data_IF_192886408308
#
_entry.id   IF_192886408308
#
_cell.length_a   1.000
_cell.length_b   1.000
_cell.length_c   1.000
_cell.angle_alpha   90.00
_cell.angle_beta   90.00
_cell.angle_gamma   90.00
#
_symmetry.space_group_name_H-M   'P 1'
#
loop_
_entity.id
_entity.type
_entity.pdbx_description
1 polymer ?
#
# COMPACT_ATOMS: atom_id res chain seq x y z
N UNK A 1 64.62 -21.59 27.99
CA UNK A 1 64.22 -21.70 26.37
C UNK A 1 62.41 -21.87 25.85
N UNK A 2 62.62 -20.78 25.05
CA UNK A 2 61.25 -20.63 23.79
C UNK A 2 59.86 -21.11 24.15
N UNK A 3 59.03 -19.79 23.75
CA UNK A 3 58.48 -19.66 23.10
C UNK A 3 56.99 -20.26 23.17
N UNK A 4 56.05 -19.86 22.59
CA UNK A 4 55.33 -18.69 22.03
C UNK A 4 54.01 -18.32 22.50
N UNK A 5 53.35 -17.46 22.13
CA UNK A 5 52.21 -16.74 22.39
C UNK A 5 51.89 -16.88 21.19
N UNK A 6 50.45 -17.47 21.12
CA UNK A 6 49.36 -17.38 20.25
C UNK A 6 48.19 -17.05 20.39
N UNK A 7 47.52 -16.05 20.21
CA UNK A 7 46.31 -15.61 20.69
C UNK A 7 45.74 -15.81 19.04
N UNK A 8 44.60 -16.34 19.15
CA UNK A 8 43.55 -16.16 18.30
C UNK A 8 41.97 -16.98 18.52
N UNK A 9 41.72 -15.38 19.57
CA UNK A 9 40.05 -15.70 19.83
C UNK A 9 39.13 -15.64 18.02
N UNK A 10 39.68 -16.82 17.58
CA UNK A 10 38.49 -16.69 15.99
C UNK A 10 37.20 -15.92 16.67
N UNK A 11 36.78 -15.01 16.78
CA UNK A 11 35.66 -13.67 17.11
C UNK A 11 34.91 -14.26 15.73
N UNK A 12 34.32 -15.41 15.41
CA UNK A 12 33.34 -15.09 14.37
C UNK A 12 32.18 -14.16 14.60
N UNK A 13 32.62 -12.68 14.34
CA UNK A 13 31.26 -11.60 13.84
C UNK A 13 30.08 -12.40 13.50
N UNK A 14 29.56 -12.68 14.31
CA UNK A 14 28.22 -12.28 13.74
C UNK A 14 27.97 -10.97 13.24
N UNK A 15 27.74 -11.24 12.10
CA UNK A 15 27.27 -10.34 11.47
C UNK A 15 26.13 -9.71 11.60
N UNK A 16 25.73 -8.21 11.99
CA UNK A 16 24.19 -8.19 12.21
C UNK A 16 23.75 -8.47 10.96
N UNK A 17 22.88 -8.91 10.36
CA UNK A 17 22.53 -8.48 9.14
C UNK A 17 21.33 -7.91 10.02
N UNK A 18 21.16 -6.72 10.14
CA UNK A 18 20.48 -5.97 10.33
C UNK A 18 19.96 -5.72 9.32
N UNK A 19 18.41 -6.71 8.58
CA UNK A 19 17.76 -6.34 8.08
C UNK A 19 17.26 -5.21 8.60
N UNK A 20 16.99 -4.00 7.81
CA UNK A 20 16.38 -2.78 8.91
C UNK A 20 14.92 -3.09 8.71
N UNK A 21 14.73 -2.79 10.43
CA UNK A 21 13.52 -3.58 11.53
C UNK A 21 13.15 -2.12 10.57
N UNK A 22 12.06 -2.49 9.56
CA UNK A 22 11.18 -1.44 8.87
C UNK A 22 10.63 -0.65 10.18
N UNK A 23 10.60 0.69 9.91
CA UNK A 23 10.03 1.62 10.66
C UNK A 23 8.58 1.74 10.49
N UNK A 24 8.02 1.57 11.17
CA UNK A 24 6.13 1.52 11.22
C UNK A 24 5.86 2.56 10.76
N UNK A 25 5.65 1.86 8.98
CA UNK A 25 4.73 3.21 8.16
C UNK A 25 3.04 2.76 8.14
N UNK A 26 2.57 2.98 9.37
CA UNK A 26 0.99 2.99 9.78
C UNK A 26 0.51 3.91 9.49
N UNK A 27 1.38 5.10 10.40
CA UNK A 27 0.94 6.45 9.75
C UNK A 27 0.63 7.14 8.15
N UNK A 28 1.26 6.70 7.55
CA UNK A 28 1.47 7.60 6.29
C UNK A 28 0.25 6.33 5.40
N UNK A 29 0.37 4.45 5.52
CA UNK A 29 -0.61 4.10 5.32
C UNK A 29 -1.90 4.57 5.51
N UNK A 30 -2.48 5.08 6.52
CA UNK A 30 -3.28 5.27 6.99
C UNK A 30 -3.69 6.65 6.67
N UNK A 31 -3.11 7.53 6.48
CA UNK A 31 -3.10 9.32 5.64
C UNK A 31 -3.41 8.43 3.99
N UNK A 32 -2.93 7.81 3.38
CA UNK A 32 -2.77 7.63 1.96
C UNK A 32 -4.08 6.73 1.73
N UNK A 33 -4.81 6.00 2.48
CA UNK A 33 -6.07 5.30 2.64
C UNK A 33 -7.15 6.77 2.60
N UNK A 34 -7.04 7.01 3.96
CA UNK A 34 -8.20 8.10 4.71
C UNK A 34 -8.31 9.29 4.53
N UNK A 35 -7.00 10.30 3.95
CA UNK A 35 -7.00 11.42 3.57
C UNK A 35 -6.70 12.16 2.14
N UNK A 36 -5.61 10.99 1.42
CA UNK A 36 -5.22 11.15 0.36
C UNK A 36 -6.44 10.40 -0.89
N UNK A 37 -6.14 9.19 -1.13
CA UNK A 37 -7.15 8.46 -1.75
C UNK A 37 -8.95 8.67 -1.17
N UNK A 38 -9.23 8.55 -0.28
CA UNK A 38 -10.40 8.96 0.23
C UNK A 38 -11.10 10.90 -0.28
N UNK A 39 -9.92 11.41 0.07
CA UNK A 39 -10.25 13.34 -0.15
C UNK A 39 -10.43 12.84 -1.79
N UNK A 40 -9.63 12.14 -2.53
CA UNK A 40 -9.36 12.29 -4.53
C UNK A 40 -11.16 12.01 -4.63
N UNK A 41 -11.32 10.68 -4.11
CA UNK A 41 -12.47 10.02 -4.32
C UNK A 41 -13.72 10.42 -4.21
N UNK A 42 -13.51 11.05 -3.04
CA UNK A 42 -15.36 12.16 -2.27
C UNK A 42 -15.02 13.58 -2.50
N UNK A 43 -14.05 14.34 -2.58
CA UNK A 43 -14.18 15.42 -2.70
C UNK A 43 -13.27 15.97 -4.18
N UNK A 44 -12.22 15.35 -4.92
CA UNK A 44 -12.13 15.82 -5.97
C UNK A 44 -10.43 16.45 -5.83
N UNK A 45 -9.75 16.42 -4.23
CA UNK A 45 -8.79 16.81 -4.07
C UNK A 45 -7.63 16.45 -4.84
N UNK A 46 -6.74 16.93 -5.25
CA UNK A 46 -5.35 16.21 -5.56
C UNK A 46 -4.95 15.58 -4.74
N UNK A 47 -4.81 14.55 -5.48
CA UNK A 47 -4.15 13.47 -3.97
C UNK A 47 -2.70 13.75 -4.09
N UNK A 48 -2.25 13.51 -2.55
CA UNK A 48 -0.64 13.12 -2.70
C UNK A 48 -0.01 14.32 -2.28
N UNK A 49 -0.87 15.60 -2.11
CA UNK A 49 -0.46 16.84 -1.91
C UNK A 49 0.48 16.98 -0.84
N UNK A 50 1.12 17.87 -0.52
CA UNK A 50 2.16 17.39 0.29
C UNK A 50 3.09 16.20 1.09
N UNK A 51 3.11 15.45 -0.01
CA UNK A 51 3.50 14.39 -0.13
C UNK A 51 4.57 14.71 -0.65
N UNK A 52 5.99 14.18 -0.59
CA UNK A 52 6.79 14.39 -1.92
C UNK A 52 7.18 13.32 -2.26
N UNK A 53 6.90 13.58 -3.81
CA UNK A 53 6.44 12.55 -4.69
C UNK A 53 7.44 12.99 -6.28
N UNK A 54 7.82 12.03 -6.97
CA UNK A 54 8.23 11.89 -8.62
C UNK A 54 7.36 10.98 -9.46
N UNK A 55 7.56 11.25 -10.60
CA UNK A 55 7.27 10.35 -11.71
C UNK A 55 7.46 9.05 -11.50
N UNK A 56 6.68 8.25 -11.62
CA UNK A 56 7.22 7.22 -11.61
C UNK A 56 7.81 6.88 -12.67
N UNK A 57 8.80 5.76 -12.33
CA UNK A 57 9.96 4.90 -13.53
C UNK A 57 9.36 3.93 -14.58
N UNK A 58 9.26 3.80 -15.78
CA UNK A 58 8.96 2.48 -16.17
C UNK A 58 9.06 1.57 -15.68
N UNK A 59 9.84 1.04 -15.11
CA UNK A 59 9.84 -0.39 -13.78
C UNK A 59 8.52 -0.19 -12.66
N UNK A 60 8.15 1.41 -12.74
CA UNK A 60 7.39 1.35 -11.71
C UNK A 60 5.71 1.01 -12.61
N UNK A 61 5.78 1.83 -12.90
CA UNK A 61 4.92 1.37 -14.09
C UNK A 61 4.42 0.23 -14.86
N UNK A 62 5.33 -0.84 -15.12
CA UNK A 62 5.01 -1.63 -15.71
C UNK A 62 4.51 -3.15 -14.71
N UNK A 63 4.91 -2.44 -13.10
CA UNK A 63 3.98 -3.17 -12.12
C UNK A 63 2.41 -3.12 -11.94
N UNK A 64 2.19 -1.63 -12.38
CA UNK A 64 0.74 -0.81 -12.20
C UNK A 64 0.16 -2.21 -13.50
N UNK A 65 -1.13 -2.36 -12.43
CA UNK A 65 -2.30 -3.05 -13.69
C UNK A 65 -2.18 -2.55 -14.94
N UNK A 66 -2.93 -3.09 -16.21
CA UNK A 66 -2.95 -2.27 -17.37
C UNK A 66 -4.54 -1.30 -17.37
N UNK A 67 -5.50 -1.97 -16.67
CA UNK A 67 -6.71 -1.23 -16.83
C UNK A 67 -6.50 0.13 -15.34
N UNK A 68 -5.61 0.13 -14.55
CA UNK A 68 -5.34 1.65 -13.83
C UNK A 68 -5.42 2.62 -14.28
N UNK A 69 -6.66 3.55 -13.85
CA UNK A 69 -7.05 4.77 -14.61
C UNK A 69 -5.44 5.74 -14.85
N UNK A 70 -5.17 6.40 -16.05
CA UNK A 70 -4.36 7.47 -15.90
C UNK A 70 -2.90 6.64 -15.43
N UNK A 71 -2.17 5.38 -15.78
CA UNK A 71 -1.78 4.51 -15.60
C UNK A 71 -0.06 5.32 -15.39
N UNK A 72 -0.16 5.81 -16.77
CA UNK A 72 1.13 6.72 -17.01
C UNK A 72 1.37 8.30 -16.54
N UNK A 73 0.93 8.42 -15.56
CA UNK A 73 1.02 9.44 -14.49
C UNK A 73 1.19 9.24 -13.31
N UNK A 74 1.48 7.75 -13.27
CA UNK A 74 1.57 7.46 -11.88
C UNK A 74 2.88 8.11 -11.35
N UNK A 75 2.48 8.13 -9.74
CA UNK A 75 4.17 8.86 -8.87
C UNK A 75 4.49 8.08 -8.16
N UNK A 76 5.74 7.77 -7.81
CA UNK A 76 6.79 7.26 -7.03
C UNK A 76 6.20 8.35 -5.79
N UNK A 77 5.68 7.75 -4.35
CA UNK A 77 5.87 8.65 -3.29
C UNK A 77 7.51 8.33 -2.94
N UNK A 78 7.95 9.84 -1.96
CA UNK A 78 9.37 9.47 -1.91
C UNK A 78 9.95 8.49 -0.64
N UNK A 79 8.72 8.11 -0.28
CA UNK A 79 9.24 6.60 0.36
C UNK A 79 9.54 5.40 -0.90
N UNK A 80 10.37 5.37 -1.53
CA UNK A 80 10.44 4.84 -2.59
C UNK A 80 9.83 3.42 -2.78
N UNK A 81 9.58 2.56 -1.85
CA UNK A 81 8.73 1.34 -1.73
C UNK A 81 7.22 1.87 -2.68
N UNK A 82 6.37 2.98 -2.77
CA UNK A 82 5.13 3.36 -3.07
C UNK A 82 5.09 3.72 -4.83
N UNK A 83 4.52 3.21 -5.57
CA UNK A 83 3.77 3.92 -6.33
C UNK A 83 2.18 4.22 -6.62
N UNK A 84 1.99 5.27 -6.54
CA UNK A 84 0.50 5.54 -6.89
C UNK A 84 0.08 5.86 -8.22
N UNK A 85 -1.48 5.20 -8.50
CA UNK A 85 -1.89 5.85 -9.83
C UNK A 85 -3.06 6.40 -9.41
N UNK A 86 -3.99 7.19 -9.96
CA UNK A 86 -5.65 7.57 -9.95
C UNK A 86 -5.80 8.72 -10.98
N UNK A 87 -6.95 8.56 -11.34
CA UNK A 87 -7.76 8.75 -12.39
C UNK A 87 -9.20 8.59 -12.50
N UNK A 88 -9.98 8.98 -13.86
CA UNK A 88 -11.18 8.47 -13.88
C UNK A 88 -11.88 7.78 -15.01
N UNK A 89 -12.58 6.79 -14.34
CA UNK A 89 -13.20 6.21 -15.92
C UNK A 89 -14.60 6.65 -15.46
N UNK A 90 -15.48 6.89 -16.65
CA UNK A 90 -16.72 7.85 -16.70
C UNK A 90 -17.03 8.79 -15.68
N UNK A 91 -17.43 8.18 -14.51
CA UNK A 91 -17.77 8.74 -13.96
C UNK A 91 -17.64 8.57 -12.09
N UNK A 92 -16.71 7.59 -12.00
CA UNK A 92 -16.27 6.96 -11.16
C UNK A 92 -14.63 7.56 -11.30
N UNK A 93 -14.14 7.97 -9.84
CA UNK A 93 -12.62 8.25 -9.51
C UNK A 93 -12.07 6.73 -9.03
N UNK A 94 -10.88 6.91 -9.39
CA UNK A 94 -9.87 5.71 -8.83
C UNK A 94 -8.51 5.75 -8.20
N UNK A 95 -7.99 5.53 -7.33
CA UNK A 95 -7.22 5.60 -6.30
C UNK A 95 -6.52 4.14 -6.37
N UNK A 96 -5.40 4.01 -6.66
CA UNK A 96 -4.71 2.84 -6.31
C UNK A 96 -3.10 3.16 -5.82
N UNK A 97 -2.65 2.53 -4.83
CA UNK A 97 -1.35 2.66 -4.42
C UNK A 97 -0.47 1.03 -4.15
N UNK A 98 0.32 0.61 -4.42
CA UNK A 98 0.84 -0.31 -4.50
C UNK A 98 2.29 -0.43 -4.55
N UNK A 99 3.20 -1.27 -3.56
CA UNK A 99 4.19 -1.48 -3.26
C UNK A 99 4.91 -1.98 -4.54
N UNK A 100 6.37 -1.68 -4.93
CA UNK A 100 6.94 -1.84 -6.32
C UNK A 100 7.50 -2.75 -5.39
N UNK A 101 8.20 -4.08 -6.28
CA UNK A 101 9.27 -5.20 -6.24
C UNK A 101 10.85 -4.27 -6.07
N UNK A 102 11.07 -3.94 -7.36
CA UNK A 102 11.83 -3.19 -7.67
C UNK A 102 12.89 -1.94 -7.10
N UNK A 103 12.08 -1.81 -5.75
CA UNK A 103 12.41 -1.06 -4.28
C UNK A 103 13.45 -1.86 -3.99
N UNK A 104 13.18 -3.49 -4.07
CA UNK A 104 13.95 -4.28 -3.09
C UNK A 104 15.44 -4.14 -3.29
N UNK A 105 16.23 -3.74 -4.54
CA UNK A 105 17.02 -3.91 -5.04
C UNK A 105 17.86 -1.97 -4.69
N UNK A 106 17.27 -1.41 -4.09
CA UNK A 106 17.38 0.13 -3.18
C UNK A 106 17.32 -0.84 -1.76
N UNK A 107 17.29 -2.03 -1.66
CA UNK A 107 16.89 -2.58 -0.04
C UNK A 107 15.91 -1.86 1.08
N UNK A 108 15.09 -1.63 -0.21
CA UNK A 108 14.02 -1.16 0.52
C UNK A 108 12.65 -2.57 0.52
N UNK A 109 12.20 -2.95 1.42
CA UNK A 109 11.28 -3.72 1.49
C UNK A 109 9.81 -3.56 0.52
N UNK A 110 9.55 -4.70 -0.44
CA UNK A 110 7.92 -4.52 -1.27
C UNK A 110 7.05 -4.64 -0.33
N UNK A 111 7.08 -4.40 1.23
CA UNK A 111 5.94 -4.58 2.17
C UNK A 111 5.57 -3.26 2.02
N UNK A 112 3.93 -2.90 2.77
CA UNK A 112 3.39 -2.05 3.25
C UNK A 112 3.81 -1.41 4.69
N UNK A 113 4.86 -2.16 5.40
CA UNK A 113 5.95 -1.45 6.21
C UNK A 113 4.80 -1.24 7.40
N UNK A 114 3.70 -2.11 7.69
CA UNK A 114 2.73 -2.32 9.19
C UNK A 114 2.90 -3.47 9.95
N UNK A 115 2.76 -3.50 10.92
CA UNK A 115 2.51 -4.49 11.65
C UNK A 115 1.19 -4.85 11.81
N UNK A 116 1.38 -6.18 11.05
CA UNK A 116 0.25 -7.33 10.24
C UNK A 116 -0.70 -7.44 11.60
N UNK A 117 -0.18 -7.98 13.12
CA UNK A 117 -1.16 -7.84 14.83
C UNK A 117 -2.06 -6.84 14.52
N UNK A 118 -3.04 -6.79 14.31
CA UNK A 118 -4.15 -5.62 15.05
C UNK A 118 -4.10 -4.67 13.85
N UNK A 119 -3.80 -4.30 12.56
CA UNK A 119 -3.55 -3.46 11.77
C UNK A 119 -4.89 -3.16 10.56
N UNK A 120 -5.62 -4.71 10.73
CA UNK A 120 -7.01 -4.65 9.47
C UNK A 120 -8.24 -3.94 10.88
N UNK A 121 -7.92 -4.55 12.48
CA UNK A 121 -8.97 -3.57 13.24
C UNK A 121 -8.75 -2.26 13.52
N UNK A 122 -7.36 -1.81 13.56
CA UNK A 122 -7.24 -0.25 13.27
C UNK A 122 -7.94 0.40 11.79
N UNK A 123 -7.41 -0.40 10.71
CA UNK A 123 -8.22 0.12 9.41
C UNK A 123 -9.65 -0.14 9.98
N UNK A 124 -10.43 -1.11 10.39
CA UNK A 124 -11.83 -1.04 10.60
C UNK A 124 -12.52 0.30 11.32
N UNK A 125 -11.73 0.24 12.40
CA UNK A 125 -12.26 1.34 13.06
C UNK A 125 -11.99 3.40 12.92
N UNK A 126 -11.00 3.12 12.07
CA UNK A 126 -10.98 4.35 11.13
C UNK A 126 -11.99 4.66 10.02
N UNK A 127 -12.35 3.42 9.37
CA UNK A 127 -12.94 3.56 8.36
C UNK A 127 -14.56 3.73 8.48
N UNK A 128 -14.87 3.05 9.51
CA UNK A 128 -16.57 3.23 10.38
C UNK A 128 -16.37 4.97 10.72
N UNK A 129 -15.06 5.56 11.26
CA UNK A 129 -15.01 6.93 11.59
C UNK A 129 -15.47 7.75 10.21
N UNK A 130 -14.75 7.05 9.34
CA UNK A 130 -14.88 7.62 7.99
C UNK A 130 -16.03 7.64 7.26
N UNK A 131 -17.75 6.83 7.45
CA UNK A 131 -18.74 6.51 7.41
C UNK A 131 -18.76 5.72 6.38
N UNK A 132 -17.75 4.83 6.79
CA UNK A 132 -17.98 3.14 6.13
C UNK A 132 -18.79 2.46 6.96
N UNK A 133 -19.78 1.24 6.43
CA UNK A 133 -20.60 0.75 7.07
C UNK A 133 -20.44 -1.01 7.05
N UNK A 134 -20.34 -1.25 5.95
CA UNK A 134 -19.98 -2.71 5.63
C UNK A 134 -18.17 -2.95 5.79
N UNK A 135 -18.00 -3.97 6.18
CA UNK A 135 -16.54 -3.58 6.46
C UNK A 135 -16.91 -5.85 6.49
N UNK A 136 -15.62 -6.08 5.50
CA UNK A 136 -15.46 -7.73 5.64
C UNK A 136 -13.78 -7.68 5.71
N UNK A 137 -13.20 -7.16 6.85
CA UNK A 137 -11.65 -7.37 7.08
C UNK A 137 -11.29 -9.14 7.15
N UNK A 138 -10.31 -9.24 6.65
CA UNK A 138 -9.54 -10.63 6.63
C UNK A 138 -9.40 -11.54 8.52
N UNK A 139 -9.32 -12.62 8.70
CA UNK A 139 -8.56 -12.52 9.51
C UNK A 139 -7.10 -12.26 9.93
N UNK A 140 -6.43 -12.27 8.88
CA UNK A 140 -4.94 -11.68 8.83
C UNK A 140 -4.56 -11.15 7.90
N UNK A 141 -3.63 -9.87 7.86
CA UNK A 141 -3.22 -9.76 7.03
C UNK A 141 -2.15 -10.56 6.41
N UNK A 142 -2.57 -10.99 5.23
CA UNK A 142 -1.30 -12.00 4.32
C UNK A 142 -2.15 -11.61 2.77
N UNK A 143 -1.26 -12.66 2.05
CA UNK A 143 -0.92 -12.70 0.70
C UNK A 143 -2.85 -13.69 0.00
N UNK A 144 -3.05 -14.11 1.08
CA UNK A 144 -3.62 -15.07 0.95
C UNK A 144 -5.50 -14.48 0.73
N UNK A 145 -5.18 -13.36 1.33
CA UNK A 145 -6.72 -12.73 1.84
C UNK A 145 -6.58 -11.52 1.41
N UNK A 146 -8.07 -11.37 0.98
CA UNK A 146 -8.47 -9.70 0.50
C UNK A 146 -9.42 -9.04 2.11
N UNK A 147 -9.03 -8.16 2.51
CA UNK A 147 -10.16 -7.36 2.69
C UNK A 147 -10.71 -5.97 2.51
N UNK A 148 -12.03 -5.64 3.06
CA UNK A 148 -12.64 -4.85 2.20
C UNK A 148 -13.62 -3.90 2.90
N UNK A 149 -13.82 -2.73 2.79
CA UNK A 149 -14.48 -1.65 3.54
C UNK A 149 -15.59 -0.96 2.13
N UNK A 150 -16.79 -0.91 2.98
CA UNK A 150 -17.70 0.13 1.54
C UNK A 150 -18.63 0.96 2.46
N UNK A 151 -18.85 2.03 1.77
CA UNK A 151 -20.62 2.80 2.46
C UNK A 151 -21.35 1.48 2.39
N UNK A 152 -22.93 2.35 3.11
CA UNK A 152 -24.12 1.22 2.99
C UNK A 152 -24.37 1.15 1.41
N UNK A 153 -24.28 -0.54 1.12
CA UNK A 153 -24.40 -1.07 -0.29
C UNK A 153 -26.00 0.02 -0.29
N UNK A 154 -25.97 0.08 -2.24
CA UNK A 154 -26.94 0.97 -2.70
C UNK A 154 -27.81 -0.01 -3.77
N UNK A 155 -27.08 -1.44 -3.92
CA UNK A 155 -27.66 -2.16 -4.01
C UNK A 155 -27.17 -2.08 -6.05
N UNK A 156 -26.43 -1.54 -5.93
CA UNK A 156 -25.48 -1.18 -7.24
C UNK A 156 -23.96 -1.56 -7.51
N UNK A 157 -23.45 -2.46 -8.03
CA UNK A 157 -22.06 -2.62 -8.30
C UNK A 157 -21.39 -1.51 -9.17
N UNK A 158 -22.14 -0.54 -9.99
CA UNK A 158 -21.39 -0.22 -11.08
C UNK A 158 -22.14 1.85 -11.28
N UNK A 159 -21.48 2.21 -11.81
CA UNK A 159 -22.27 3.26 -12.21
C UNK A 159 -22.42 4.30 -11.03
N UNK A 160 -22.94 5.53 -11.27
CA UNK A 160 -22.87 7.13 -10.53
C UNK A 160 -23.48 6.25 -8.76
N UNK A 161 -24.54 5.25 -9.03
CA UNK A 161 -24.79 5.13 -7.35
C UNK A 161 -24.65 4.18 -7.18
N UNK A 162 -22.78 3.37 -7.48
CA UNK A 162 -22.28 2.65 -6.46
C UNK A 162 -21.70 3.35 -5.56
N UNK A 163 -21.50 2.87 -3.80
CA UNK A 163 -20.78 3.09 -2.63
C UNK A 163 -19.57 3.85 -3.18
N UNK A 164 -18.80 4.02 -2.65
CA UNK A 164 -17.50 4.45 -2.03
C UNK A 164 -17.06 3.44 -1.17
N UNK A 165 -15.56 2.57 -2.18
CA UNK A 165 -15.09 1.35 -1.11
C UNK A 165 -13.68 1.06 -1.34
N UNK A 166 -13.20 0.28 -0.61
CA UNK A 166 -11.42 0.37 -0.82
C UNK A 166 -11.10 -1.63 -0.32
N UNK A 167 -10.09 -1.57 -0.97
CA UNK A 167 -9.71 -2.55 -0.71
C UNK A 167 -8.23 -3.08 -0.40
N UNK A 168 -7.70 -3.18 0.82
CA UNK A 168 -6.41 -3.57 1.32
C UNK A 168 -6.30 -5.63 0.90
N UNK A 169 -5.60 -5.58 0.15
CA UNK A 169 -4.36 -7.03 0.01
C UNK A 169 -3.41 -6.79 0.34
N UNK A 170 -2.68 -8.02 0.92
CA UNK A 170 -1.37 -8.05 0.69
C UNK A 170 -1.07 -8.91 -0.47
N UNK A 171 0.27 -8.42 -1.42
CA UNK A 171 0.09 -9.50 -3.12
C UNK A 171 1.35 -9.62 -2.50
N UNK A 172 1.55 -11.30 -3.07
CA UNK A 172 2.37 -11.47 -3.55
C UNK A 172 3.23 -11.35 -4.88
N UNK A 173 4.12 -11.58 -4.66
CA UNK A 173 4.96 -11.35 -5.97
C UNK A 173 5.79 -12.88 -6.79
N UNK A 174 4.84 -13.19 -7.94
CA UNK A 174 5.39 -14.32 -8.52
C UNK A 174 5.34 -15.62 -7.51
N UNK A 175 4.04 -16.58 -7.91
CA UNK A 175 4.28 -18.00 -6.81
C UNK A 175 5.48 -18.65 -6.65
N UNK A 176 6.47 -18.21 -7.99
CA UNK A 176 8.10 -18.56 -8.27
C UNK A 176 8.72 -18.40 -7.14
N UNK A 177 8.46 -17.50 -6.60
CA UNK A 177 9.71 -17.14 -5.89
C UNK A 177 9.18 -17.06 -4.29
N UNK A 178 7.81 -17.60 -3.67
CA UNK A 178 7.88 -18.02 -2.53
C UNK A 178 7.59 -16.45 -1.95
N UNK A 179 6.72 -16.40 -0.53
CA UNK A 179 5.87 -14.91 -0.12
C UNK A 179 7.17 -14.04 0.57
N UNK A 180 6.85 -12.90 0.08
CA UNK A 180 7.59 -12.20 0.36
C UNK A 180 6.17 -10.63 0.43
N UNK A 181 5.59 -10.38 1.25
CA UNK A 181 4.07 -9.32 1.58
C UNK A 181 4.39 -8.47 0.53
N UNK A 182 3.92 -8.18 -0.59
CA UNK A 182 3.76 -6.61 -1.14
C UNK A 182 2.19 -6.12 -0.52
N UNK A 183 2.35 -5.00 -0.73
CA UNK A 183 1.02 -3.93 -0.68
C UNK A 183 -0.21 -3.48 -1.68
N UNK A 184 -1.04 -3.72 -1.98
CA UNK A 184 -2.04 -3.39 -2.88
C UNK A 184 -3.32 -2.12 -1.70
N UNK A 185 -3.50 -0.82 -2.03
CA UNK A 185 -4.20 -0.90 -1.59
C UNK A 185 -5.20 -0.05 -2.88
N UNK A 186 -6.83 -0.17 -2.91
CA UNK A 186 -7.34 0.01 -4.35
C UNK A 186 -8.78 0.50 -3.81
N UNK A 187 -8.89 2.06 -4.18
CA UNK A 187 -10.16 2.51 -3.81
C UNK A 187 -10.98 3.15 -4.91
N UNK A 188 -12.79 3.42 -4.72
CA UNK A 188 -12.86 3.68 -5.84
C UNK A 188 -14.68 3.97 -5.54
N UNK A 189 -15.14 4.81 -6.66
CA UNK A 189 -16.25 5.38 -5.99
C UNK A 189 -17.04 6.50 -6.84
N UNK A 190 -18.43 6.62 -6.76
CA UNK A 190 -18.59 7.93 -7.63
C UNK A 190 -18.19 9.18 -6.75
N UNK A 191 -17.60 10.38 -7.44
CA UNK A 191 -17.64 11.40 -6.46
C UNK A 191 -18.54 12.03 -5.83
N UNK A 192 -18.62 12.50 -4.60
CA UNK A 192 -19.46 12.89 -3.54
C UNK A 192 -19.65 14.98 -3.60
N UNK A 193 -20.09 14.98 -3.80
CA UNK A 193 -20.69 16.95 -3.86
C UNK A 193 -20.84 16.93 -4.96
N UNK A 194 -21.37 18.05 -5.36
CA UNK A 194 -21.78 19.13 -6.45
C UNK A 194 -20.37 19.49 -6.98
N UNK A 195 -20.15 19.50 -8.37
CA UNK A 195 -18.68 20.08 -9.34
C UNK A 195 -19.10 21.61 -8.96
#
# INVERSE_FOLDING_TARGET
MLRRWLVLAVGLAALPLQAAEIEENEPLVMRLIFEDCLGYIRHGRTPFEGLATRPASREAIAELPSRAPDREKAVELLSPRYVAAWGRDGQTRHCLIRTVWWAERDRLSARLGVRAAGFLSRVTERARTAGFEEAFPADTFSSLATSHWSEKSTGHDSGPLRPVSFTILASSGDEARGVLDAGLIVMGGPPQGRP
#
